data_IF_397768608994
#
_entry.id   IF_397768608994
#
_cell.length_a   1.000
_cell.length_b   1.000
_cell.length_c   1.000
_cell.angle_alpha   90.00
_cell.angle_beta   90.00
_cell.angle_gamma   90.00
#
_symmetry.space_group_name_H-M   'P 1'
#
loop_
_entity.id
_entity.type
_entity.pdbx_description
1 polymer ?
#
# COMPACT_ATOMS: atom_id res chain seq x y z
N UNK A 1 -2.81 -1.58 -24.29
CA UNK A 1 -3.20 -1.24 -24.02
C UNK A 1 -2.46 -1.95 -23.08
N UNK A 2 -1.29 -2.27 -22.16
CA UNK A 2 -1.09 -2.76 -22.23
C UNK A 2 -1.54 -3.23 -20.79
N UNK A 3 -1.92 -3.63 -19.75
CA UNK A 3 -2.99 -3.62 -18.67
C UNK A 3 -2.76 -5.04 -17.92
N UNK A 4 -3.12 -5.40 -16.87
CA UNK A 4 -3.26 -5.68 -15.98
C UNK A 4 -3.07 -7.22 -16.18
N UNK A 5 -4.18 -7.02 -17.43
CA UNK A 5 -3.94 -8.82 -18.45
C UNK A 5 -2.60 -8.81 -18.10
N UNK A 6 -1.55 -8.01 -18.81
CA UNK A 6 -0.38 -8.65 -18.86
C UNK A 6 1.09 -8.70 -17.89
N UNK A 7 0.43 -8.56 -16.58
CA UNK A 7 1.56 -8.56 -15.71
C UNK A 7 1.41 -9.69 -15.32
N UNK A 8 3.11 -10.29 -15.32
CA UNK A 8 3.74 -11.54 -14.72
C UNK A 8 3.60 -11.47 -13.33
N UNK A 9 3.07 -12.35 -12.72
CA UNK A 9 3.65 -12.44 -11.41
C UNK A 9 4.09 -13.76 -10.75
N UNK A 10 5.64 -13.65 -10.35
CA UNK A 10 6.10 -14.41 -9.60
C UNK A 10 5.34 -15.74 -9.41
N UNK A 11 5.82 -17.34 -9.30
CA UNK A 11 4.84 -18.07 -9.03
C UNK A 11 5.11 -18.26 -7.42
N UNK A 12 6.45 -17.10 -6.96
CA UNK A 12 6.59 -17.62 -5.13
C UNK A 12 6.12 -16.41 -4.28
N UNK A 13 5.09 -15.03 -5.73
CA UNK A 13 4.86 -14.32 -4.95
C UNK A 13 3.58 -14.35 -4.02
N UNK A 14 3.92 -14.14 -2.60
CA UNK A 14 2.99 -14.31 -1.65
C UNK A 14 1.44 -13.39 -0.96
N UNK A 15 1.40 -12.11 -2.15
CA UNK A 15 0.62 -11.17 -1.72
C UNK A 15 -0.24 -11.34 -3.43
N UNK A 16 -1.43 -10.41 -3.07
CA UNK A 16 -2.23 -9.98 -4.34
C UNK A 16 -1.56 -9.96 -5.35
N UNK A 17 -2.05 -9.54 -6.61
CA UNK A 17 -1.95 -8.90 -7.90
C UNK A 17 -1.55 -7.54 -7.77
N UNK A 18 -2.42 -6.84 -7.26
CA UNK A 18 -2.35 -5.16 -7.08
C UNK A 18 -1.01 -4.83 -5.82
N UNK A 19 -1.12 -5.61 -5.27
CA UNK A 19 0.45 -5.64 -4.07
C UNK A 19 1.62 -5.68 -5.04
N UNK A 20 1.72 -6.82 -5.55
CA UNK A 20 2.78 -6.93 -6.60
C UNK A 20 3.29 -5.78 -7.70
N UNK A 21 1.61 -5.32 -7.93
CA UNK A 21 2.13 -4.26 -9.15
C UNK A 21 2.66 -2.86 -8.26
N UNK A 22 2.46 -2.62 -6.89
CA UNK A 22 2.96 -1.48 -6.44
C UNK A 22 4.79 -1.87 -5.92
N UNK A 23 4.45 -2.91 -5.41
CA UNK A 23 5.95 -3.46 -5.07
C UNK A 23 7.10 -3.43 -6.33
N UNK A 24 6.87 -3.68 -7.47
CA UNK A 24 7.68 -3.96 -8.67
C UNK A 24 7.84 -2.40 -9.30
N UNK A 25 7.01 -1.79 -9.33
CA UNK A 25 6.51 -0.17 -9.48
C UNK A 25 7.38 0.93 -8.56
N UNK A 26 7.01 0.06 -7.28
CA UNK A 26 8.17 1.50 -6.48
C UNK A 26 9.51 0.57 -7.02
N UNK A 27 10.07 -0.51 -7.44
CA UNK A 27 11.39 -0.68 -7.67
C UNK A 27 11.99 -0.20 -8.98
N UNK A 28 11.15 0.42 -9.73
CA UNK A 28 10.93 1.16 -11.30
C UNK A 28 10.94 2.33 -10.42
N UNK A 29 10.58 2.81 -9.56
CA UNK A 29 10.70 4.24 -9.25
C UNK A 29 12.47 4.47 -8.47
N UNK A 30 12.84 3.28 -8.70
CA UNK A 30 14.41 3.58 -7.73
C UNK A 30 14.69 3.01 -6.51
N UNK A 31 13.23 2.41 -5.96
CA UNK A 31 13.60 2.41 -4.18
C UNK A 31 14.34 0.44 -4.30
N UNK A 32 14.69 0.39 -3.25
CA UNK A 32 15.54 -0.68 -3.53
C UNK A 32 14.76 -2.08 -2.44
N UNK A 33 14.01 -2.95 -2.18
CA UNK A 33 13.37 -3.87 -1.47
C UNK A 33 14.52 -4.31 -0.40
N UNK A 34 14.12 -4.07 1.05
CA UNK A 34 15.24 -4.58 1.69
C UNK A 34 16.30 -3.31 2.09
N UNK A 35 16.15 -2.32 1.38
CA UNK A 35 16.94 -1.51 2.10
C UNK A 35 16.17 -0.01 2.22
N UNK A 36 15.48 0.59 1.36
CA UNK A 36 14.52 1.30 1.56
C UNK A 36 12.94 1.24 2.00
N UNK A 37 12.59 -0.45 1.36
CA UNK A 37 11.30 -0.50 1.58
C UNK A 37 11.47 -1.92 2.18
N UNK A 38 10.39 -2.28 2.89
CA UNK A 38 9.80 -3.72 3.07
C UNK A 38 8.46 -4.32 2.66
N UNK A 39 8.34 -5.14 2.29
CA UNK A 39 7.09 -5.56 1.77
C UNK A 39 6.39 -7.01 3.11
N UNK A 40 5.30 -6.66 3.65
CA UNK A 40 5.06 -7.28 4.55
C UNK A 40 4.02 -8.37 4.31
N UNK A 41 4.36 -9.22 3.51
CA UNK A 41 3.39 -10.31 3.12
C UNK A 41 2.17 -11.35 4.01
N UNK A 42 1.11 -11.09 4.25
CA UNK A 42 0.33 -11.86 4.98
C UNK A 42 0.60 -13.21 5.48
N UNK A 43 1.35 -13.74 3.93
CA UNK A 43 1.04 -15.70 4.20
C UNK A 43 2.27 -15.57 4.98
N UNK A 44 3.38 -14.86 5.39
CA UNK A 44 4.77 -14.89 6.06
C UNK A 44 4.22 -14.53 7.47
N UNK A 45 2.75 -13.78 7.76
CA UNK A 45 2.84 -13.28 9.41
C UNK A 45 3.66 -12.29 9.63
N UNK A 46 4.19 -11.63 8.80
CA UNK A 46 5.32 -10.33 9.28
C UNK A 46 4.84 -8.98 9.12
N UNK A 47 3.57 -9.19 9.03
CA UNK A 47 3.15 -7.78 8.51
C UNK A 47 2.99 -6.77 9.81
N UNK A 48 3.30 -7.49 10.97
CA UNK A 48 2.71 -6.44 12.24
C UNK A 48 3.53 -5.36 12.35
N UNK A 49 3.13 -4.57 12.76
CA UNK A 49 3.29 -2.89 13.04
C UNK A 49 3.06 -2.47 14.19
N UNK A 50 3.00 -1.46 14.39
CA UNK A 50 3.34 -0.69 15.29
C UNK A 50 1.82 -0.31 15.68
N UNK A 51 1.41 -0.74 17.14
CA UNK A 51 -0.15 -0.91 17.55
C UNK A 51 -0.62 -1.98 16.92
N UNK A 52 -0.59 -2.85 16.13
CA UNK A 52 -1.23 -4.30 16.06
C UNK A 52 -1.80 -4.11 14.89
N UNK A 53 -1.56 -3.32 14.04
CA UNK A 53 -2.06 -2.90 12.60
C UNK A 53 -1.40 -3.36 11.45
N UNK A 54 -2.46 -4.01 10.45
CA UNK A 54 -1.47 -4.37 8.85
C UNK A 54 -1.29 -3.27 8.08
N UNK A 55 0.14 -3.70 8.11
CA UNK A 55 0.63 -2.78 6.90
C UNK A 55 1.40 -3.51 5.82
N UNK A 56 1.23 -2.68 4.45
CA UNK A 56 1.74 -3.44 3.43
C UNK A 56 3.09 -3.44 2.81
N UNK A 57 3.89 -2.48 3.05
CA UNK A 57 4.53 -1.52 2.86
C UNK A 57 5.27 -0.75 3.56
N UNK A 58 6.22 -1.34 4.36
CA UNK A 58 7.21 0.01 5.00
C UNK A 58 8.67 0.73 4.80
N UNK A 59 8.05 1.94 4.85
CA UNK A 59 9.51 2.45 3.86
C UNK A 59 10.31 3.14 4.93
N UNK A 60 11.91 2.88 4.53
CA UNK A 60 12.83 3.71 5.14
C UNK A 60 13.11 4.85 4.80
N UNK A 61 12.84 4.89 3.43
CA UNK A 61 13.54 6.00 2.23
C UNK A 61 12.15 6.29 1.62
N UNK A 62 11.29 7.32 1.32
CA UNK A 62 11.33 7.88 2.34
C UNK A 62 10.91 7.30 3.75
N UNK A 63 11.37 8.38 4.75
CA UNK A 63 10.80 8.45 6.07
C UNK A 63 9.85 8.17 6.72
N UNK A 64 9.65 7.42 7.39
CA UNK A 64 8.44 7.40 8.57
C UNK A 64 7.50 7.48 7.57
N UNK A 65 7.15 6.30 6.49
CA UNK A 65 5.90 5.75 5.52
C UNK A 65 5.86 4.70 5.26
N UNK A 66 4.29 4.51 5.69
CA UNK A 66 3.65 3.10 5.71
C UNK A 66 2.76 3.40 4.31
N UNK A 67 2.87 1.94 3.40
CA UNK A 67 1.55 2.04 2.33
C UNK A 67 0.80 0.77 2.30
N UNK A 68 -0.98 1.00 2.48
CA UNK A 68 -1.71 0.07 2.17
C UNK A 68 -2.05 -0.03 0.98
N UNK A 69 -2.07 -1.17 0.04
CA UNK A 69 -2.97 -1.11 -1.39
C UNK A 69 -4.34 -1.84 -0.61
N UNK A 70 -5.51 -0.76 -0.75
CA UNK A 70 -6.70 -1.41 -0.79
C UNK A 70 -7.68 -1.79 -2.05
N UNK A 71 -8.37 -3.50 -1.27
CA UNK A 71 -9.08 -3.29 -2.79
C UNK A 71 -10.70 -3.01 -2.16
N UNK A 72 -10.86 -1.90 -3.14
CA UNK A 72 -12.30 -1.67 -3.43
C UNK A 72 -13.73 -1.78 -2.98
N UNK A 73 -13.83 -3.23 -3.60
CA UNK A 73 -15.05 -3.50 -3.77
C UNK A 73 -14.94 -3.82 -1.84
N UNK A 74 -14.06 -4.87 -1.57
CA UNK A 74 -14.00 -5.24 -0.18
C UNK A 74 -14.08 -4.10 0.85
N UNK A 75 -13.47 -3.05 0.70
CA UNK A 75 -13.15 -2.22 1.47
C UNK A 75 -14.28 -1.19 1.26
N UNK A 76 -14.97 -0.69 0.81
CA UNK A 76 -15.91 0.02 0.20
C UNK A 76 -17.24 -0.20 0.16
N UNK A 77 -17.69 -1.79 -0.59
CA UNK A 77 -18.72 -2.18 -0.32
C UNK A 77 -19.15 -2.70 0.57
N UNK A 78 -18.75 -3.77 1.96
CA UNK A 78 -18.83 -3.94 2.40
C UNK A 78 -18.47 -3.96 3.94
N UNK A 79 -17.60 -2.65 4.09
CA UNK A 79 -16.50 -2.21 4.48
C UNK A 79 -16.64 -1.40 5.80
N UNK A 80 -18.00 -0.68 6.17
CA UNK A 80 -17.76 0.06 7.46
C UNK A 80 -16.90 0.19 8.60
N UNK A 81 -16.95 -1.42 9.11
CA UNK A 81 -15.84 -1.78 9.80
C UNK A 81 -14.30 -1.57 9.41
N UNK A 82 -14.53 -1.83 8.26
CA UNK A 82 -12.75 -2.17 7.56
C UNK A 82 -12.45 -0.74 7.59
N UNK A 83 -13.18 0.22 7.30
CA UNK A 83 -12.63 1.92 6.99
C UNK A 83 -12.61 2.43 8.24
N UNK A 84 -13.07 2.07 9.16
CA UNK A 84 -12.89 2.76 10.34
C UNK A 84 -11.78 1.97 10.89
N UNK A 85 -11.91 0.78 10.65
CA UNK A 85 -10.03 0.09 11.78
C UNK A 85 -8.87 0.88 10.62
N UNK A 86 -9.62 1.22 9.84
CA UNK A 86 -8.10 1.68 8.65
C UNK A 86 -7.98 3.27 8.68
N UNK A 87 -8.82 3.79 9.16
CA UNK A 87 -8.50 5.27 10.21
C UNK A 87 -8.00 5.38 11.27
N UNK A 88 -8.39 4.33 12.12
CA UNK A 88 -7.49 3.94 13.22
C UNK A 88 -5.90 3.45 13.21
N UNK A 89 -5.83 3.23 12.09
CA UNK A 89 -4.73 2.75 11.74
C UNK A 89 -3.39 4.09 11.51
N UNK A 90 -4.65 4.95 10.39
CA UNK A 90 -3.74 6.02 10.17
C UNK A 90 -3.49 7.30 11.41
N UNK A 91 -4.60 6.92 12.14
CA UNK A 91 -4.51 8.24 12.84
C UNK A 91 -3.79 7.90 14.37
N UNK A 92 -3.43 6.27 14.54
CA UNK A 92 -2.38 5.75 15.47
C UNK A 92 -1.14 5.95 15.07
N UNK A 93 -0.84 5.24 13.46
CA UNK A 93 0.92 5.54 13.38
C UNK A 93 0.64 7.27 12.98
N UNK A 94 0.27 7.87 12.98
CA UNK A 94 0.35 9.37 13.06
C UNK A 94 0.95 10.12 14.01
N UNK A 95 -0.02 9.25 15.28
CA UNK A 95 0.52 9.91 16.66
C UNK A 95 2.16 9.30 16.89
N UNK A 96 2.39 8.54 16.26
CA UNK A 96 3.97 7.59 15.87
C UNK A 96 4.99 8.68 15.08
N UNK A 97 4.34 9.75 14.68
CA UNK A 97 5.20 10.19 13.19
C UNK A 97 5.91 9.54 12.02
N UNK A 98 4.17 8.62 11.81
CA UNK A 98 4.22 7.45 10.77
C UNK A 98 3.33 8.50 9.53
N UNK A 99 3.42 8.24 8.78
CA UNK A 99 2.65 8.52 7.45
C UNK A 99 1.87 7.36 6.98
N UNK A 100 0.67 7.25 6.55
CA UNK A 100 0.13 6.42 6.45
C UNK A 100 -0.57 6.25 5.17
N UNK A 101 -0.23 5.94 3.72
CA UNK A 101 -0.55 5.92 2.59
C UNK A 101 -1.30 4.98 2.10
N UNK A 102 -2.94 5.01 1.75
CA UNK A 102 -3.98 3.94 0.98
C UNK A 102 -3.95 4.22 -0.53
N UNK A 103 -3.65 3.46 -1.09
CA UNK A 103 -3.96 3.48 -2.74
C UNK A 103 -5.11 2.33 -2.92
N UNK A 104 -6.11 2.63 -3.51
CA UNK A 104 -6.83 2.33 -4.01
C UNK A 104 -6.67 1.53 -5.32
N UNK A 105 -6.90 -0.06 -5.21
CA UNK A 105 -6.15 -0.98 -6.08
C UNK A 105 -6.92 -0.86 -7.77
N UNK A 106 -7.90 -0.38 -8.11
CA UNK A 106 -8.27 0.48 -9.00
C UNK A 106 -7.50 1.49 -9.67
N UNK A 107 -7.03 2.58 -8.93
CA UNK A 107 -6.56 3.88 -9.04
C UNK A 107 -4.77 2.61 -9.38
N UNK A 108 -4.38 2.54 -8.68
CA UNK A 108 -3.57 1.86 -8.69
C UNK A 108 -2.91 0.79 -9.87
N UNK A 109 -3.89 -0.17 -10.41
CA UNK A 109 -3.79 -0.77 -12.03
C UNK A 109 -4.28 -0.34 -13.05
N UNK A 110 -5.17 1.23 -12.98
CA UNK A 110 -5.10 2.16 -13.76
C UNK A 110 -3.57 2.69 -14.07
N UNK A 111 -3.27 3.32 -12.78
CA UNK A 111 -1.94 4.04 -13.16
C UNK A 111 -0.91 3.91 -12.42
N UNK A 112 -0.22 2.89 -12.21
CA UNK A 112 0.94 2.44 -11.04
C UNK A 112 1.88 3.53 -10.81
N UNK A 113 2.56 4.00 -11.51
CA UNK A 113 3.67 4.95 -11.58
C UNK A 113 3.44 6.47 -11.07
N UNK A 114 2.30 6.70 -11.29
CA UNK A 114 1.60 7.88 -10.84
C UNK A 114 1.21 7.57 -9.05
N UNK A 115 0.54 6.64 -8.75
CA UNK A 115 -0.02 6.68 -7.55
C UNK A 115 0.84 5.93 -6.95
N UNK A 116 2.07 5.00 -7.07
CA UNK A 116 3.41 5.21 -6.43
C UNK A 116 4.05 6.16 -5.88
N UNK A 117 4.18 7.00 -7.18
CA UNK A 117 5.24 8.03 -6.70
C UNK A 117 4.64 9.66 -6.10
N UNK A 118 2.83 9.53 -5.97
CA UNK A 118 2.28 10.25 -5.13
C UNK A 118 1.82 9.77 -3.51
N UNK A 119 2.49 8.26 -3.47
CA UNK A 119 2.69 7.63 -2.15
C UNK A 119 3.89 8.25 -1.55
N UNK A 120 5.45 8.27 -2.51
CA UNK A 120 6.34 8.15 -2.19
C UNK A 120 6.59 9.80 -1.81
N UNK A 121 5.57 10.52 -2.05
CA UNK A 121 5.27 12.35 -1.61
C UNK A 121 4.62 12.42 -0.43
N UNK A 122 4.15 11.15 0.22
CA UNK A 122 3.18 11.11 1.23
C UNK A 122 1.22 12.11 0.67
N UNK A 123 1.35 11.63 -0.39
CA UNK A 123 0.13 12.06 -1.19
C UNK A 123 -1.00 10.94 -1.20
N UNK A 124 -2.07 10.89 -0.60
CA UNK A 124 -3.23 9.61 -0.33
C UNK A 124 -4.29 10.39 -1.10
N UNK A 125 -4.85 9.53 -2.27
CA UNK A 125 -5.51 9.62 -3.18
C UNK A 125 -6.70 8.67 -3.08
N UNK A 126 -6.80 8.06 -2.05
CA UNK A 126 -8.04 7.15 -1.72
C UNK A 126 -9.13 7.62 -1.51
N UNK A 127 -10.10 6.35 -1.31
CA UNK A 127 -11.88 7.21 -1.09
C UNK A 127 -11.31 7.18 0.11
N UNK A 128 -10.86 6.86 1.06
CA UNK A 128 -10.75 6.78 2.82
C UNK A 128 -10.56 8.41 3.20
N UNK A 129 -10.75 9.42 2.03
CA UNK A 129 -10.57 10.79 2.45
C UNK A 129 -9.11 11.40 2.52
N UNK A 130 -8.29 10.60 2.47
CA UNK A 130 -6.58 11.12 2.36
C UNK A 130 -6.37 11.90 1.19
N UNK A 131 -7.31 11.71 0.54
CA UNK A 131 -6.73 12.66 -0.54
C UNK A 131 -7.09 13.84 -0.96
N UNK A 132 -7.89 14.34 0.22
CA UNK A 132 -8.10 15.42 0.51
C UNK A 132 -7.09 16.71 1.15
#
# INVERSE_FOLDING_TARGET
MTTQAQVQVPGNWLGSVPEYIAYSTFIELGKEPGMDFTYQSPEMGGRMDKGGFVLDFIFRDPPDLAVNVQGVYYHYEFGVEVKARDLMARASLAGQNITLIFIDDDDLTADPRYYCREALRYRDHSRLGGGS
#
